data_IF_635585686631
#
_entry.id   IF_635585686631
#
_cell.length_a   1.000
_cell.length_b   1.000
_cell.length_c   1.000
_cell.angle_alpha   90.00
_cell.angle_beta   90.00
_cell.angle_gamma   90.00
#
_symmetry.space_group_name_H-M   'P 1'
#
loop_
_entity.id
_entity.type
_entity.pdbx_description
1 polymer ?
#
# COMPACT_ATOMS: atom_id res chain seq x y z
N UNK A 1 11.66 4.26 -17.90
CA UNK A 1 10.27 3.76 -18.58
C UNK A 1 9.16 3.36 -18.06
N UNK A 2 8.37 4.55 -17.79
CA UNK A 2 7.09 4.27 -16.41
C UNK A 2 6.42 3.37 -17.98
N UNK A 3 5.91 2.46 -16.85
CA UNK A 3 5.17 1.36 -17.44
C UNK A 3 3.48 1.68 -17.95
N UNK A 4 3.28 1.37 -19.43
CA UNK A 4 2.47 2.72 -20.04
C UNK A 4 1.00 1.74 -19.59
N UNK A 5 1.12 0.39 -19.08
CA UNK A 5 -0.08 -0.41 -19.13
C UNK A 5 -1.15 0.37 -17.74
N UNK A 6 -0.80 1.00 -16.94
CA UNK A 6 -1.41 0.92 -14.79
C UNK A 6 -2.42 2.54 -15.67
N UNK A 7 -1.51 3.35 -16.45
CA UNK A 7 -2.36 4.61 -16.50
C UNK A 7 -3.72 4.23 -17.28
N UNK A 8 -4.34 3.44 -17.99
CA UNK A 8 -5.19 3.48 -19.04
C UNK A 8 -6.30 2.49 -18.37
N UNK A 9 -5.71 1.60 -17.19
CA UNK A 9 -6.37 0.82 -16.07
C UNK A 9 -6.94 1.78 -14.74
N UNK A 10 -6.49 2.68 -14.32
CA UNK A 10 -7.11 3.34 -13.76
C UNK A 10 -7.94 4.91 -14.30
N UNK A 11 -7.78 5.60 -15.49
CA UNK A 11 -8.76 6.19 -16.24
C UNK A 11 -10.20 5.70 -16.26
N UNK A 12 -9.89 4.19 -16.85
CA UNK A 12 -10.79 3.34 -16.83
C UNK A 12 -12.01 2.96 -15.43
N UNK A 13 -11.13 2.91 -14.53
CA UNK A 13 -11.97 2.75 -13.75
C UNK A 13 -12.39 3.88 -12.80
N UNK A 14 -11.99 5.09 -13.18
CA UNK A 14 -12.75 6.40 -12.97
C UNK A 14 -14.08 6.43 -13.62
N UNK A 15 -14.04 6.20 -14.84
CA UNK A 15 -15.27 6.06 -16.13
C UNK A 15 -16.36 5.59 -15.47
N UNK A 16 -15.77 4.25 -15.29
CA UNK A 16 -17.19 3.02 -15.39
C UNK A 16 -17.34 3.57 -13.47
N UNK A 17 -16.75 4.27 -12.39
CA UNK A 17 -17.10 4.54 -11.48
C UNK A 17 -18.40 5.15 -11.60
N UNK A 18 -18.46 6.60 -12.52
CA UNK A 18 -18.89 7.86 -12.51
C UNK A 18 -20.09 7.47 -13.19
N UNK A 19 -20.97 5.65 -14.24
CA UNK A 19 -21.55 5.63 -14.99
C UNK A 19 -22.17 4.32 -14.69
N UNK A 20 -21.71 3.44 -13.36
CA UNK A 20 -22.15 2.36 -13.09
C UNK A 20 -23.53 2.18 -11.48
N UNK A 21 -23.33 3.24 -11.11
CA UNK A 21 -24.50 3.09 -9.76
C UNK A 21 -23.39 2.44 -8.47
N UNK A 22 -23.84 2.54 -7.90
CA UNK A 22 -23.45 1.87 -6.17
C UNK A 22 -22.55 0.78 -6.34
N UNK A 23 -23.50 -0.10 -7.18
CA UNK A 23 -23.18 -1.57 -7.24
C UNK A 23 -21.63 -1.84 -7.86
N UNK A 24 -21.67 -0.87 -8.72
CA UNK A 24 -20.38 -1.30 -9.69
C UNK A 24 -19.19 -0.38 -8.80
N UNK A 25 -19.23 0.37 -8.40
CA UNK A 25 -18.18 0.87 -7.47
C UNK A 25 -18.15 0.10 -5.90
N UNK A 26 -18.82 -0.79 -5.52
CA UNK A 26 -18.90 -1.27 -4.88
C UNK A 26 -17.93 -2.90 -5.04
N UNK A 27 -18.82 -3.15 -6.30
CA UNK A 27 -17.89 -4.26 -7.39
C UNK A 27 -15.94 -3.88 -6.83
N UNK A 28 -15.81 -3.35 -7.50
CA UNK A 28 -14.55 -2.53 -7.83
C UNK A 28 -13.81 -2.90 -6.63
N UNK A 29 -14.45 -1.90 -5.31
CA UNK A 29 -13.97 -1.81 -4.04
C UNK A 29 -13.43 -3.13 -3.76
N UNK A 30 -14.29 -4.37 -3.92
CA UNK A 30 -14.38 -5.73 -3.61
C UNK A 30 -13.07 -6.60 -4.07
N UNK A 31 -12.81 -6.15 -5.46
CA UNK A 31 -11.86 -6.43 -6.17
C UNK A 31 -10.53 -6.42 -5.55
N UNK A 32 -10.23 -4.79 -5.67
CA UNK A 32 -9.45 -4.15 -5.46
C UNK A 32 -9.27 -4.73 -3.84
N UNK A 33 -9.83 -5.04 -3.12
CA UNK A 33 -9.42 -5.52 -1.62
C UNK A 33 -8.89 -6.93 -1.29
N UNK A 34 -9.52 -7.41 -2.20
CA UNK A 34 -8.49 -8.71 -2.37
C UNK A 34 -7.73 -9.18 -2.65
N UNK A 35 -7.34 -8.06 -4.16
CA UNK A 35 -5.90 -8.08 -4.06
C UNK A 35 -5.45 -6.97 -3.16
N UNK A 36 -5.09 -5.99 -2.73
CA UNK A 36 -4.51 -5.26 -1.34
C UNK A 36 -4.19 -6.52 -0.41
N UNK A 37 -4.85 -6.97 0.23
CA UNK A 37 -4.79 -8.15 0.91
C UNK A 37 -3.84 -9.35 0.52
N UNK A 38 -4.09 -9.70 -0.62
CA UNK A 38 -2.79 -10.88 -1.26
C UNK A 38 -1.85 -10.18 -1.08
N UNK A 39 -1.33 -9.11 -1.62
CA UNK A 39 -0.38 -8.07 -1.78
C UNK A 39 0.60 -7.61 -0.53
N UNK A 40 -0.42 -7.56 0.39
CA UNK A 40 0.23 -7.41 1.33
C UNK A 40 0.41 -8.69 2.40
N UNK A 41 -0.46 -9.67 2.29
CA UNK A 41 -0.33 -10.88 3.12
C UNK A 41 1.54 -11.42 2.54
N UNK A 42 1.82 -11.54 1.40
CA UNK A 42 2.58 -11.69 0.56
C UNK A 42 3.91 -11.23 0.78
N UNK A 43 3.76 -10.00 0.96
CA UNK A 43 5.06 -9.36 0.72
C UNK A 43 5.78 -8.37 2.02
N UNK A 44 4.74 -8.28 2.84
CA UNK A 44 4.65 -8.28 4.50
C UNK A 44 5.28 -8.99 5.77
N UNK A 45 5.88 -9.10 6.38
CA UNK A 45 5.99 -10.05 7.22
C UNK A 45 4.75 -9.80 8.34
N UNK A 46 4.58 -8.68 9.14
CA UNK A 46 3.82 -8.06 9.57
C UNK A 46 2.30 -8.57 9.09
N UNK A 47 2.07 -8.36 8.11
CA UNK A 47 0.35 -8.61 7.62
C UNK A 47 0.62 -10.26 7.05
N UNK A 48 1.42 -10.65 6.77
CA UNK A 48 1.65 -12.10 6.53
C UNK A 48 1.44 -13.03 7.97
N UNK A 49 1.58 -12.31 8.73
CA UNK A 49 1.12 -12.36 10.64
C UNK A 49 -0.31 -12.11 10.90
N UNK A 50 -0.42 -10.81 10.81
CA UNK A 50 -1.88 -10.44 11.09
C UNK A 50 -2.82 -10.86 10.11
N UNK A 51 -2.77 -11.46 9.16
CA UNK A 51 -4.45 -11.59 8.15
C UNK A 51 -3.87 -13.35 7.94
N UNK A 52 -3.01 -13.93 9.12
CA UNK A 52 -2.82 -15.20 8.59
C UNK A 52 -4.45 -16.35 8.64
N UNK A 53 -5.09 -15.92 9.65
CA UNK A 53 -6.51 -16.49 9.72
C UNK A 53 -8.07 -15.49 8.89
N UNK A 54 -7.41 -14.98 7.84
CA UNK A 54 -8.54 -14.61 7.07
C UNK A 54 -8.49 -14.95 6.08
N UNK A 55 -10.13 -15.30 5.47
CA UNK A 55 -10.18 -15.84 4.28
C UNK A 55 -9.45 -15.55 3.02
N UNK A 56 -9.19 -15.91 2.07
CA UNK A 56 -8.33 -16.17 0.78
C UNK A 56 -9.26 -14.90 0.32
N UNK A 57 -10.83 -15.19 0.44
CA UNK A 57 -11.60 -14.18 -0.69
C UNK A 57 -12.54 -12.73 0.60
N UNK A 58 -11.33 -12.40 1.15
CA UNK A 58 -11.95 -11.37 1.88
C UNK A 58 -12.47 -10.26 1.05
N UNK A 59 -13.39 -9.86 1.40
CA UNK A 59 -14.34 -8.45 0.25
C UNK A 59 -14.64 -7.62 1.22
N UNK A 60 -14.75 -7.81 2.77
CA UNK A 60 -15.67 -6.51 3.52
C UNK A 60 -14.15 -6.10 4.31
N UNK A 61 -13.82 -4.73 4.18
CA UNK A 61 -12.62 -3.72 5.33
C UNK A 61 -13.13 -4.29 6.39
N UNK A 62 -14.25 -4.30 7.00
CA UNK A 62 -14.61 -4.55 8.01
C UNK A 62 -14.23 -5.63 9.00
N UNK A 63 -13.68 -6.33 8.26
CA UNK A 63 -13.26 -8.15 8.87
C UNK A 63 -11.25 -8.13 9.08
N UNK A 64 -11.27 -6.79 8.55
CA UNK A 64 -9.79 -6.37 8.65
C UNK A 64 -9.34 -5.86 10.59
N UNK A 65 -8.23 -6.49 11.23
CA UNK A 65 -8.00 -6.08 12.21
C UNK A 65 -7.41 -5.10 11.75
N UNK A 66 -7.87 -4.01 12.53
CA UNK A 66 -7.30 -2.53 12.81
C UNK A 66 -6.01 -2.69 12.81
N UNK A 67 -4.79 -1.75 12.57
CA UNK A 67 -3.35 -1.39 12.90
C UNK A 67 -3.42 -0.01 13.35
N UNK A 68 -2.64 0.51 14.33
CA UNK A 68 -2.54 1.94 14.86
C UNK A 68 -0.67 2.21 14.27
N UNK A 69 -0.66 3.68 13.97
CA UNK A 69 0.46 4.47 13.78
C UNK A 69 1.42 4.17 14.45
N UNK A 70 1.72 3.98 16.19
CA UNK A 70 2.96 3.40 16.58
C UNK A 70 2.79 2.17 16.46
N UNK A 71 2.32 0.99 16.34
CA UNK A 71 2.28 -0.21 16.31
C UNK A 71 2.77 -0.71 14.60
N UNK A 72 2.55 0.21 13.56
CA UNK A 72 3.14 0.07 12.26
C UNK A 72 4.76 0.63 12.46
N UNK A 73 4.82 1.95 13.22
CA UNK A 73 6.22 3.04 13.84
C UNK A 73 7.12 1.91 14.30
N UNK A 74 6.52 0.55 15.21
CA UNK A 74 7.32 -0.17 16.22
C UNK A 74 7.95 -1.37 15.33
N UNK A 75 7.20 -1.74 13.96
CA UNK A 75 7.34 -2.74 13.25
C UNK A 75 7.91 -2.03 11.98
N UNK A 76 8.10 -0.86 11.54
CA UNK A 76 8.49 -0.38 10.64
C UNK A 76 9.34 -1.73 9.39
N UNK A 77 10.51 -2.11 9.65
CA UNK A 77 10.83 -3.13 8.20
C UNK A 77 10.43 -4.23 8.51
N UNK A 78 9.24 -4.71 9.30
CA UNK A 78 8.57 -5.96 9.14
C UNK A 78 6.66 -5.36 8.34
N UNK A 79 6.62 -4.28 8.34
CA UNK A 79 5.77 -3.96 7.58
C UNK A 79 5.63 -3.23 6.24
N UNK A 80 6.21 -2.89 5.77
CA UNK A 80 6.94 -2.46 4.65
C UNK A 80 6.80 -3.79 3.37
N UNK A 81 6.38 -3.75 2.29
CA UNK A 81 6.15 -4.84 1.62
C UNK A 81 7.55 -4.90 0.42
N UNK A 82 8.44 -3.59 0.90
CA UNK A 82 9.93 -4.22 -0.24
C UNK A 82 10.79 -4.04 0.91
N UNK A 83 11.36 -5.69 1.25
CA UNK A 83 12.38 -5.56 2.38
C UNK A 83 13.66 -4.62 2.58
N UNK A 84 14.16 -4.14 1.03
CA UNK A 84 15.20 -3.11 0.94
C UNK A 84 14.49 -1.86 2.05
N UNK A 85 13.47 -1.61 1.58
CA UNK A 85 12.98 -0.12 2.35
C UNK A 85 13.01 -0.38 3.95
N UNK A 86 14.21 -0.01 4.66
CA UNK A 86 14.18 0.04 5.76
C UNK A 86 14.34 1.63 6.60
N UNK A 87 13.34 1.43 7.80
CA UNK A 87 13.21 2.75 8.85
C UNK A 87 14.81 3.61 9.12
N UNK A 88 15.56 3.17 9.06
CA UNK A 88 17.12 3.56 8.96
C UNK A 88 17.54 4.14 7.85
N UNK A 89 17.29 3.58 6.57
CA UNK A 89 17.30 4.02 5.43
C UNK A 89 16.73 4.77 4.87
N UNK A 90 15.79 5.15 5.44
CA UNK A 90 14.28 6.22 5.00
C UNK A 90 14.74 7.30 6.01
N UNK A 91 15.24 7.19 7.62
CA UNK A 91 15.64 8.49 8.20
C UNK A 91 16.70 8.69 7.56
N UNK A 92 17.84 8.46 7.29
CA UNK A 92 19.66 8.40 6.45
C UNK A 92 19.32 9.76 5.15
N UNK A 93 18.32 9.06 4.74
CA UNK A 93 17.60 9.29 3.07
C UNK A 93 17.33 10.90 3.53
N UNK A 94 16.22 10.93 4.34
CA UNK A 94 15.18 12.34 4.70
C UNK A 94 16.17 13.45 5.30
N UNK A 95 17.15 12.92 6.35
CA UNK A 95 18.38 13.24 7.08
C UNK A 95 18.94 14.72 6.48
N UNK A 96 19.61 13.74 4.67
CA UNK A 96 20.53 14.54 3.91
C UNK A 96 19.73 15.51 3.14
N UNK A 97 19.68 16.58 3.81
CA UNK A 97 19.12 17.24 2.52
C UNK A 97 19.32 17.82 1.06
N UNK A 98 20.66 17.17 0.56
CA UNK A 98 20.92 16.95 -0.82
C UNK A 98 20.16 16.25 -1.57
N UNK A 99 19.31 15.15 -0.84
CA UNK A 99 18.80 14.04 -1.75
C UNK A 99 17.21 15.07 -1.82
N UNK A 100 16.56 16.15 -1.34
CA UNK A 100 15.38 16.83 -1.56
C UNK A 100 15.08 16.52 -3.31
N UNK A 101 14.33 15.88 -3.57
CA UNK A 101 13.62 15.37 -5.25
C UNK A 101 14.53 14.35 -5.82
N UNK A 102 15.11 13.89 -5.16
CA UNK A 102 15.61 12.90 -5.49
C UNK A 102 14.39 11.05 -4.78
N UNK A 103 14.84 10.63 -5.80
CA UNK A 103 13.66 8.79 -4.86
C UNK A 103 14.51 7.93 -4.16
N UNK A 104 14.34 7.60 -3.02
CA UNK A 104 15.30 6.72 -1.87
C UNK A 104 14.96 5.52 -2.75
N UNK A 105 16.38 4.71 -2.96
CA UNK A 105 16.68 3.43 -3.82
C UNK A 105 16.32 3.66 -4.98
N UNK A 106 15.89 4.84 -5.48
CA UNK A 106 15.65 4.87 -6.97
C UNK A 106 14.32 4.78 -7.51
N UNK A 107 13.60 4.12 -6.55
CA UNK A 107 11.92 4.36 -7.03
C UNK A 107 10.91 4.48 -5.91
N UNK A 108 11.01 5.13 -4.67
CA UNK A 108 10.16 5.90 -3.66
C UNK A 108 10.19 7.20 -3.41
N UNK A 109 9.26 7.67 -3.66
CA UNK A 109 9.03 9.41 -2.79
C UNK A 109 9.29 9.40 -1.43
N UNK A 110 9.61 10.30 -0.70
CA UNK A 110 9.86 9.92 0.90
C UNK A 110 9.42 11.63 1.20
N UNK A 111 7.97 11.43 2.14
CA UNK A 111 7.90 12.73 2.71
C UNK A 111 7.59 12.36 4.29
N UNK A 112 8.13 13.53 4.93
CA UNK A 112 7.52 13.80 6.31
C UNK A 112 5.98 14.24 6.45
N UNK A 113 5.27 13.31 7.25
CA UNK A 113 3.88 14.75 7.33
C UNK A 113 4.20 14.49 9.12
N UNK A 114 4.14 16.01 9.52
CA UNK A 114 3.84 16.97 10.99
C UNK A 114 2.70 15.66 11.24
N UNK A 115 3.28 14.72 12.55
CA UNK A 115 2.40 13.79 13.15
C UNK A 115 0.79 13.92 13.07
#
# INVERSE_FOLDING_TARGET
MVDRPRLLNVAWDIWRTGHGGQSAVTAHQQARLTDVIEFARGRSPFYQKLYHQLPVDTRDVRHLPPVTKPELMANFDHWVTDPAVTRAGVEAFVANRTLVGHLYLGHYAVWTTSG
#
